data_IF_790115311266
#
_entry.id   IF_790115311266
#
_cell.length_a   1.000
_cell.length_b   1.000
_cell.length_c   1.000
_cell.angle_alpha   90.00
_cell.angle_beta   90.00
_cell.angle_gamma   90.00
#
_symmetry.space_group_name_H-M   'P 1'
#
loop_
_entity.id
_entity.type
_entity.pdbx_description
1 polymer ?
#
# COMPACT_ATOMS: atom_id res chain seq x y z
N UNK A 1 8.96 -4.41 4.94
CA UNK A 1 8.62 -2.67 4.04
C UNK A 1 7.49 -1.54 4.69
N UNK A 2 7.88 -0.63 4.66
CA UNK A 2 7.07 0.57 4.98
C UNK A 2 5.94 0.54 3.87
N UNK A 3 4.62 0.59 4.58
CA UNK A 3 2.96 0.81 4.18
C UNK A 3 2.04 2.02 4.28
N UNK A 4 1.58 2.24 3.91
CA UNK A 4 0.20 2.88 4.18
C UNK A 4 -0.96 2.02 4.98
N UNK A 5 -1.45 1.96 5.82
CA UNK A 5 -2.38 1.14 6.31
C UNK A 5 -3.81 1.72 6.79
N UNK A 6 -4.69 1.38 6.02
CA UNK A 6 -5.96 1.95 6.87
C UNK A 6 -6.70 1.20 8.15
N UNK A 7 -7.17 2.17 8.54
CA UNK A 7 -7.03 1.58 10.03
C UNK A 7 -8.75 2.28 10.93
N UNK A 8 -9.46 2.59 10.27
CA UNK A 8 -10.73 2.95 10.48
C UNK A 8 -10.87 4.75 9.83
N UNK A 9 -11.96 5.01 9.52
CA UNK A 9 -12.70 6.21 9.51
C UNK A 9 -11.55 7.47 9.77
N UNK A 10 -11.30 8.18 8.42
CA UNK A 10 -10.56 9.41 8.83
C UNK A 10 -8.69 8.70 9.56
N UNK A 11 -8.62 7.41 9.73
CA UNK A 11 -7.46 6.92 10.19
C UNK A 11 -6.45 6.14 9.36
N UNK A 12 -5.41 6.47 8.86
CA UNK A 12 -4.37 5.82 8.33
C UNK A 12 -2.78 5.79 9.33
N UNK A 13 -2.39 4.62 9.21
CA UNK A 13 -1.03 4.62 9.80
C UNK A 13 0.09 4.30 9.01
N UNK A 14 0.81 4.53 9.33
CA UNK A 14 2.38 4.07 8.64
C UNK A 14 3.07 3.03 9.27
N UNK A 15 2.95 1.95 8.91
CA UNK A 15 3.56 0.52 9.24
C UNK A 15 4.75 -0.58 8.72
N UNK A 16 5.53 -1.03 9.45
CA UNK A 16 6.55 -1.83 8.98
C UNK A 16 5.49 -3.18 8.63
N UNK A 17 5.64 -3.68 7.64
CA UNK A 17 4.64 -4.98 6.94
C UNK A 17 5.97 -6.02 6.39
N UNK A 18 5.09 -7.26 6.75
CA UNK A 18 6.55 -8.17 5.42
C UNK A 18 6.30 -7.77 4.59
N UNK A 19 7.70 -8.58 3.39
CA UNK A 19 8.05 -8.38 2.33
C UNK A 19 7.42 -8.59 1.25
N UNK A 20 6.60 -8.11 0.35
CA UNK A 20 5.91 -8.77 -0.72
C UNK A 20 6.39 -10.24 -1.45
N UNK A 21 5.64 -10.18 -1.57
CA UNK A 21 6.26 -11.71 -2.69
C UNK A 21 5.60 -12.17 -3.14
N UNK A 22 6.55 -12.97 -4.29
CA UNK A 22 5.46 -13.40 -5.83
C UNK A 22 4.38 -14.66 -5.03
N UNK A 23 2.98 -14.79 -6.09
CA UNK A 23 2.20 -15.56 -5.86
C UNK A 23 1.55 -16.62 -7.15
N UNK A 24 2.07 -15.99 -8.03
CA UNK A 24 1.82 -16.55 -9.66
C UNK A 24 3.33 -16.11 -10.63
N UNK A 25 3.19 -16.98 -11.26
CA UNK A 25 4.31 -16.91 -12.21
C UNK A 25 4.15 -15.44 -13.11
N UNK A 26 3.39 -15.17 -13.24
CA UNK A 26 2.88 -13.94 -14.20
C UNK A 26 3.20 -12.62 -13.04
N UNK A 27 3.44 -12.58 -11.80
CA UNK A 27 3.97 -11.71 -10.99
C UNK A 27 5.50 -10.80 -10.95
N UNK A 28 5.53 -9.75 -10.87
CA UNK A 28 6.60 -9.06 -10.43
C UNK A 28 6.98 -7.83 -9.37
N UNK A 29 7.69 -8.23 -8.71
CA UNK A 29 8.43 -6.98 -7.30
C UNK A 29 8.75 -5.97 -8.15
N UNK A 30 8.03 -5.00 -7.52
CA UNK A 30 8.47 -3.56 -7.71
C UNK A 30 9.35 -2.54 -6.94
N UNK A 31 10.31 -2.24 -6.72
CA UNK A 31 11.00 -1.15 -6.08
C UNK A 31 10.25 0.38 -6.57
N UNK A 32 9.01 0.56 -5.69
CA UNK A 32 8.34 1.81 -5.80
C UNK A 32 9.10 3.18 -5.59
N UNK A 33 9.58 4.16 -6.59
CA UNK A 33 10.20 5.08 -6.50
C UNK A 33 9.44 6.32 -6.59
N UNK A 34 8.16 6.62 -7.07
CA UNK A 34 6.65 7.31 -6.63
C UNK A 34 5.75 6.50 -6.31
N UNK A 35 4.11 7.03 -5.83
CA UNK A 35 3.25 6.97 -5.93
C UNK A 35 2.58 8.03 -5.59
N UNK A 36 1.17 8.21 -5.78
CA UNK A 36 0.19 9.12 -5.51
C UNK A 36 -0.85 8.67 -4.70
N UNK A 37 -1.45 9.31 -4.39
CA UNK A 37 -2.89 9.75 -3.97
C UNK A 37 -3.92 10.34 -5.09
N UNK A 38 -4.67 9.10 -5.37
CA UNK A 38 -5.95 9.50 -5.73
C UNK A 38 -6.81 9.72 -5.22
N UNK A 39 -8.20 10.51 -5.92
CA UNK A 39 -9.36 10.78 -5.14
C UNK A 39 -10.23 10.12 -5.17
N UNK A 40 -10.06 8.63 -5.31
CA UNK A 40 -10.70 7.51 -4.95
C UNK A 40 -10.00 7.26 -3.29
N UNK A 41 -9.21 7.42 -3.08
CA UNK A 41 -8.29 7.10 -1.74
C UNK A 41 -9.22 7.68 -0.83
N UNK A 42 -10.01 8.92 -1.14
CA UNK A 42 -10.74 9.78 -0.18
C UNK A 42 -12.07 9.50 0.54
N UNK A 43 -12.78 8.29 -0.63
CA UNK A 43 -13.83 7.66 -0.50
C UNK A 43 -13.70 6.82 0.60
N UNK A 44 -12.35 6.01 0.84
CA UNK A 44 -12.29 5.21 2.09
C UNK A 44 -11.73 5.75 3.07
N UNK A 45 -11.01 7.26 3.23
CA UNK A 45 -10.45 7.92 4.52
C UNK A 45 -11.31 8.16 5.61
#
# INVERSE_FOLDING_TARGET
>A
MKAVVWRGDRRLDIETVEDARLEAPTDVLMRLTSTAICGTDLHIY
#
